data_IF_954057333375
#
_entry.id   IF_954057333375
#
_cell.length_a   1.000
_cell.length_b   1.000
_cell.length_c   1.000
_cell.angle_alpha   90.00
_cell.angle_beta   90.00
_cell.angle_gamma   90.00
#
_symmetry.space_group_name_H-M   'P 1'
#
loop_
_entity.id
_entity.type
_entity.pdbx_description
1 polymer ?
#
# COMPACT_ATOMS: atom_id res chain seq x y z
N UNK A 1 39.38 34.97 -51.23
CA UNK A 1 39.44 33.18 -50.75
C UNK A 1 39.94 33.03 -49.28
N UNK A 2 41.33 33.97 -48.46
CA UNK A 2 41.76 33.95 -47.03
C UNK A 2 40.28 33.67 -45.44
N UNK A 3 39.54 34.75 -46.05
CA UNK A 3 38.52 35.17 -45.45
C UNK A 3 37.55 34.02 -44.90
N UNK A 4 37.18 33.47 -46.51
CA UNK A 4 36.64 32.34 -46.50
C UNK A 4 36.28 31.05 -45.91
N UNK A 5 38.07 30.61 -46.27
CA UNK A 5 38.79 30.06 -45.06
C UNK A 5 38.74 29.73 -43.65
N UNK A 6 38.81 31.39 -43.01
CA UNK A 6 38.88 31.65 -41.68
C UNK A 6 37.19 31.64 -41.34
N UNK A 7 36.24 31.73 -41.86
CA UNK A 7 34.94 31.38 -41.20
C UNK A 7 34.35 29.79 -41.41
N UNK A 8 35.07 29.31 -42.30
CA UNK A 8 34.79 27.63 -42.00
C UNK A 8 35.29 27.03 -41.12
N UNK A 9 36.68 27.62 -40.47
CA UNK A 9 37.05 26.96 -39.25
C UNK A 9 36.24 27.08 -38.09
N UNK A 10 35.97 28.80 -37.74
CA UNK A 10 35.32 28.95 -36.84
C UNK A 10 33.71 28.11 -36.90
N UNK A 11 33.47 28.15 -37.92
CA UNK A 11 32.04 27.07 -37.58
C UNK A 11 32.19 26.20 -37.51
N UNK A 12 33.10 25.32 -38.14
CA UNK A 12 33.34 23.76 -37.56
C UNK A 12 33.60 23.48 -36.45
N UNK A 13 34.11 24.52 -35.52
CA UNK A 13 34.92 24.77 -34.20
C UNK A 13 33.74 25.07 -33.33
N UNK A 14 32.48 25.70 -33.72
CA UNK A 14 31.63 26.04 -32.60
C UNK A 14 30.65 24.29 -33.00
N UNK A 15 30.63 24.07 -34.60
CA UNK A 15 29.79 22.66 -34.07
C UNK A 15 30.59 21.61 -33.52
N UNK A 16 31.60 21.62 -33.70
CA UNK A 16 32.47 20.54 -32.67
C UNK A 16 31.95 20.69 -30.90
N UNK A 17 31.92 22.05 -30.80
CA UNK A 17 31.47 22.18 -29.33
C UNK A 17 30.16 22.21 -28.80
N UNK A 18 29.18 22.64 -29.98
CA UNK A 18 28.01 21.84 -29.91
C UNK A 18 27.30 20.80 -29.49
N UNK A 19 28.06 19.80 -30.25
CA UNK A 19 28.42 17.93 -30.56
C UNK A 19 28.59 17.81 -29.08
N UNK A 20 29.08 18.38 -28.58
CA UNK A 20 29.93 17.73 -26.59
C UNK A 20 28.96 18.18 -25.83
N UNK A 21 27.80 18.96 -26.22
CA UNK A 21 26.80 19.38 -25.25
C UNK A 21 25.06 18.30 -25.58
N UNK A 22 25.29 17.86 -26.61
CA UNK A 22 24.52 16.79 -27.00
C UNK A 22 25.29 15.41 -26.58
N UNK A 23 25.86 15.18 -25.44
CA UNK A 23 25.45 13.87 -24.66
C UNK A 23 24.48 13.26 -24.68
N UNK A 24 24.43 12.24 -25.45
CA UNK A 24 23.08 11.38 -25.53
C UNK A 24 22.88 10.87 -23.67
N UNK A 25 21.99 11.67 -23.27
CA UNK A 25 21.38 10.59 -21.66
C UNK A 25 21.31 9.49 -21.86
N UNK A 26 22.15 8.05 -21.89
CA UNK A 26 21.69 7.13 -21.74
C UNK A 26 20.32 7.21 -20.91
N UNK A 27 19.54 6.41 -21.11
CA UNK A 27 17.85 6.98 -20.24
C UNK A 27 18.45 6.19 -18.59
N UNK A 28 19.26 6.66 -17.96
CA UNK A 28 18.89 6.40 -16.62
C UNK A 28 17.73 7.26 -16.07
N UNK A 29 17.03 8.22 -15.89
CA UNK A 29 16.65 8.80 -15.39
C UNK A 29 15.04 8.51 -14.88
N UNK A 30 14.66 7.49 -15.89
CA UNK A 30 13.63 6.48 -15.40
C UNK A 30 13.79 5.53 -14.44
N UNK A 31 14.83 5.34 -14.28
CA UNK A 31 14.98 3.94 -13.23
C UNK A 31 15.74 4.22 -11.87
N UNK A 32 16.35 5.83 -12.12
CA UNK A 32 16.27 6.40 -10.84
C UNK A 32 15.61 7.07 -9.82
N UNK A 33 14.07 7.74 -10.88
CA UNK A 33 13.14 7.75 -10.76
C UNK A 33 12.55 7.28 -9.89
N UNK A 34 12.02 6.15 -10.53
CA UNK A 34 11.41 4.85 -10.31
C UNK A 34 11.83 4.45 -8.92
N UNK A 35 12.95 4.25 -8.76
CA UNK A 35 13.76 3.36 -7.59
C UNK A 35 13.33 4.98 -6.51
N UNK A 36 13.64 6.25 -6.62
CA UNK A 36 13.78 7.07 -5.61
C UNK A 36 12.28 6.94 -5.46
N UNK A 37 10.99 7.10 -5.86
CA UNK A 37 9.83 6.88 -5.68
C UNK A 37 9.34 5.58 -5.29
N UNK A 38 10.21 4.56 -5.08
CA UNK A 38 9.83 3.10 -4.32
C UNK A 38 10.34 3.38 -3.40
N UNK A 39 12.03 4.18 -2.89
CA UNK A 39 12.53 4.55 -1.55
C UNK A 39 11.47 5.15 -0.99
N UNK A 40 10.67 6.20 -1.48
CA UNK A 40 9.48 7.46 -0.94
C UNK A 40 8.84 6.47 -0.46
N UNK A 41 8.13 5.38 -1.14
CA UNK A 41 6.71 4.74 -1.01
C UNK A 41 7.34 3.50 -0.20
N UNK A 42 8.11 3.16 0.81
CA UNK A 42 8.27 2.04 1.15
C UNK A 42 6.82 1.28 1.72
N UNK A 43 7.16 -0.05 1.15
CA UNK A 43 6.08 -0.99 1.56
C UNK A 43 6.10 -1.66 2.66
N UNK A 44 5.19 -2.14 3.80
CA UNK A 44 5.38 -2.45 4.98
C UNK A 44 4.30 -3.62 4.97
N UNK A 45 4.73 -4.64 5.23
CA UNK A 45 3.77 -5.54 6.03
C UNK A 45 3.59 -5.58 7.36
N UNK A 46 2.37 -5.62 7.41
CA UNK A 46 1.75 -5.33 8.78
C UNK A 46 1.01 -6.87 9.21
N UNK A 47 1.57 -7.24 10.48
CA UNK A 47 0.48 -8.80 11.26
C UNK A 47 -0.38 -8.38 12.77
N UNK A 48 -1.33 -8.20 12.34
CA UNK A 48 -2.41 -7.89 13.70
C UNK A 48 -3.21 -9.39 14.25
N UNK A 49 -2.83 -9.28 15.48
CA UNK A 49 -3.93 -10.24 15.88
C UNK A 49 -4.51 -9.71 16.99
N UNK A 50 -5.97 -10.44 17.18
CA UNK A 50 -6.37 -9.64 18.48
C UNK A 50 -8.25 -10.44 18.34
N UNK A 51 -8.79 -10.15 19.53
CA UNK A 51 -10.42 -10.51 19.87
C UNK A 51 -11.20 -9.56 19.60
N UNK A 52 -12.76 -9.75 19.22
CA UNK A 52 -13.27 -8.87 19.05
C UNK A 52 -14.82 -8.91 19.59
N UNK A 53 -15.47 -8.66 19.95
CA UNK A 53 -16.72 -9.50 20.22
C UNK A 53 -17.68 -9.15 19.02
N UNK A 54 -18.30 -9.91 18.34
CA UNK A 54 -19.66 -10.16 16.61
C UNK A 54 -20.75 -10.46 17.76
N UNK A 55 -22.05 -9.70 17.00
CA UNK A 55 -23.67 -10.58 17.16
C UNK A 55 -23.64 -11.06 16.01
N UNK A 56 -24.18 -11.87 15.55
CA UNK A 56 -24.14 -12.88 14.15
C UNK A 56 -25.81 -12.70 14.27
N UNK A 57 -26.70 -12.40 13.34
CA UNK A 57 -27.99 -12.74 12.82
C UNK A 57 -28.71 -13.14 10.96
N UNK A 58 -29.24 -13.90 11.10
CA UNK A 58 -29.38 -14.42 9.82
C UNK A 58 -28.41 -15.33 9.22
N UNK A 59 -28.67 -15.58 8.18
CA UNK A 59 -28.70 -17.16 7.24
C UNK A 59 -27.42 -16.45 6.26
N UNK A 60 -26.76 -15.35 6.00
CA UNK A 60 -26.15 -15.30 4.89
C UNK A 60 -25.83 -13.66 5.47
N UNK A 61 -25.05 -13.47 6.78
CA UNK A 61 -24.57 -11.99 6.74
C UNK A 61 -23.08 -11.55 6.47
N UNK A 62 -23.24 -9.77 6.25
CA UNK A 62 -22.03 -9.56 5.63
C UNK A 62 -21.97 -8.78 6.64
N UNK A 63 -20.01 -8.55 6.50
CA UNK A 63 -19.57 -7.87 8.37
C UNK A 63 -19.08 -6.06 7.42
N UNK A 64 -19.04 -5.01 8.41
CA UNK A 64 -18.25 -3.78 7.73
C UNK A 64 -18.09 -3.47 9.12
N UNK A 65 -16.45 -3.24 9.24
CA UNK A 65 -16.18 -2.91 10.31
C UNK A 65 -14.62 -2.01 10.46
N UNK A 66 -14.34 -1.02 10.85
CA UNK A 66 -13.59 -0.25 10.87
C UNK A 66 -12.81 -0.27 12.20
N UNK A 67 -11.94 -0.85 12.54
CA UNK A 67 -10.62 -1.38 13.62
C UNK A 67 -10.11 0.16 14.16
N UNK A 68 -10.11 1.14 14.99
CA UNK A 68 -9.53 2.10 15.27
C UNK A 68 -8.41 1.64 16.65
N UNK A 69 -7.43 2.21 16.36
CA UNK A 69 -6.18 1.98 16.93
C UNK A 69 -6.02 3.02 17.94
N UNK A 70 -5.96 3.12 19.12
CA UNK A 70 -6.48 4.51 20.28
C UNK A 70 -4.79 4.58 20.97
N UNK A 71 -4.20 3.49 20.95
CA UNK A 71 -2.87 3.56 21.78
C UNK A 71 -1.75 2.87 21.53
N UNK A 72 -0.43 2.94 21.82
CA UNK A 72 0.68 2.39 21.21
C UNK A 72 1.65 2.89 19.78
N UNK A 73 1.72 1.94 18.57
CA UNK A 73 2.85 2.76 17.62
C UNK A 73 1.36 3.19 17.10
N UNK A 74 0.34 2.62 17.05
CA UNK A 74 -0.87 2.62 15.38
C UNK A 74 -1.62 3.84 16.14
N UNK A 75 -1.38 4.24 17.19
CA UNK A 75 -2.80 5.42 17.77
C UNK A 75 -3.11 6.30 16.65
N UNK A 76 -3.91 6.53 16.60
CA UNK A 76 -5.03 7.39 15.24
C UNK A 76 -4.78 6.37 13.80
N UNK A 77 -4.86 5.59 13.67
CA UNK A 77 -4.76 4.74 12.47
C UNK A 77 -5.60 3.73 13.06
N UNK A 78 -6.35 2.92 11.38
CA UNK A 78 -7.16 2.23 11.40
C UNK A 78 -7.32 1.11 10.05
N UNK A 79 -8.01 0.81 9.87
CA UNK A 79 -8.17 -0.76 9.45
C UNK A 79 -9.76 -0.84 8.68
N UNK A 80 -9.90 -0.78 7.77
CA UNK A 80 -11.66 -1.48 7.29
C UNK A 80 -11.61 -2.40 6.71
N UNK A 81 -12.37 -3.73 6.87
CA UNK A 81 -13.28 -4.92 6.49
C UNK A 81 -14.30 -4.89 6.15
N UNK A 82 -14.10 -5.23 5.15
CA UNK A 82 -15.84 -5.52 4.15
C UNK A 82 -16.11 -6.71 3.69
N UNK A 83 -16.82 -7.61 4.14
CA UNK A 83 -17.01 -8.63 3.53
C UNK A 83 -18.21 -9.81 3.69
N UNK A 84 -18.31 -11.09 2.80
CA UNK A 84 -19.01 -12.04 3.84
C UNK A 84 -18.53 -12.50 4.89
N UNK A 85 -19.50 -12.74 5.76
CA UNK A 85 -19.24 -12.73 7.17
C UNK A 85 -20.19 -14.52 7.70
N UNK A 86 -20.17 -15.49 6.85
CA UNK A 86 -21.03 -16.60 7.30
C UNK A 86 -20.63 -17.29 8.72
N UNK A 87 -20.98 -16.84 9.50
CA UNK A 87 -20.75 -17.45 11.17
C UNK A 87 -20.46 -19.07 11.28
N UNK A 88 -21.04 -19.65 10.89
CA UNK A 88 -21.15 -21.25 10.52
C UNK A 88 -19.61 -21.66 9.82
N UNK A 89 -18.90 -20.81 9.25
CA UNK A 89 -17.64 -21.29 8.74
C UNK A 89 -16.33 -21.26 9.78
N UNK A 90 -15.89 -22.03 9.93
CA UNK A 90 -14.65 -21.91 11.24
C UNK A 90 -13.54 -20.97 10.86
N UNK A 91 -13.32 -20.94 9.73
CA UNK A 91 -12.57 -19.25 9.36
C UNK A 91 -13.31 -18.72 8.51
N UNK A 92 -13.42 -17.53 8.24
CA UNK A 92 -13.49 -16.79 7.51
C UNK A 92 -13.25 -15.62 6.93
N UNK A 93 -12.31 -15.42 6.07
CA UNK A 93 -11.50 -14.56 4.86
C UNK A 93 -12.53 -12.72 4.58
N UNK A 94 -11.13 -12.34 5.26
CA UNK A 94 -12.42 -10.99 4.77
C UNK A 94 -11.42 -10.26 4.20
N UNK A 95 -11.98 -9.05 3.32
CA UNK A 95 -10.65 -8.38 2.72
C UNK A 95 -10.65 -7.15 3.73
N UNK A 96 -8.99 -6.73 3.72
CA UNK A 96 -8.37 -5.53 4.11
C UNK A 96 -9.17 -4.95 2.90
N UNK A 97 -9.68 -3.20 3.01
CA UNK A 97 -10.35 -2.77 2.02
C UNK A 97 -9.79 -1.70 1.86
N UNK A 98 -9.16 -0.72 3.01
CA UNK A 98 -8.26 -0.01 3.05
C UNK A 98 -8.23 0.03 4.43
N UNK A 99 -7.14 1.40 4.74
CA UNK A 99 -6.92 1.89 6.23
C UNK A 99 -6.08 3.20 6.09
N UNK A 100 -6.74 3.94 7.12
CA UNK A 100 -5.70 5.38 7.89
C UNK A 100 -4.50 5.29 8.27
N UNK A 101 -3.83 6.81 8.46
CA UNK A 101 -2.85 6.84 9.23
C UNK A 101 -1.37 5.99 9.00
N UNK A 102 -1.36 5.20 9.45
CA UNK A 102 0.23 4.35 9.53
C UNK A 102 -0.47 2.62 8.48
N UNK A 103 -1.49 3.09 8.35
CA UNK A 103 -1.95 2.01 7.26
C UNK A 103 -2.53 2.55 5.75
N UNK A 104 -2.13 3.65 5.76
CA UNK A 104 -2.78 4.08 4.74
C UNK A 104 -2.39 3.28 3.03
N UNK A 105 -3.06 2.70 2.34
CA UNK A 105 -3.79 1.96 1.64
C UNK A 105 -3.04 0.44 1.50
N UNK A 106 -3.78 0.16 2.82
CA UNK A 106 -4.02 -1.07 3.10
C UNK A 106 -4.48 -2.00 2.52
N UNK A 107 -4.34 -2.92 2.17
CA UNK A 107 -4.86 -4.03 1.14
C UNK A 107 -4.28 -5.50 1.91
N UNK A 108 -4.66 -5.88 2.02
CA UNK A 108 -4.80 -7.50 2.53
C UNK A 108 -6.03 -8.47 3.03
N UNK A 109 -5.78 -9.38 3.82
CA UNK A 109 -6.94 -10.02 4.51
C UNK A 109 -6.67 -10.27 5.81
N UNK A 110 -8.16 -10.00 6.27
CA UNK A 110 -8.26 -10.99 7.66
C UNK A 110 -8.97 -12.82 7.90
N UNK A 111 -8.21 -12.72 8.95
CA UNK A 111 -8.94 -14.87 8.83
C UNK A 111 -9.65 -14.44 10.60
N UNK A 112 -11.04 -14.61 10.17
CA UNK A 112 -12.16 -14.18 11.53
C UNK A 112 -12.19 -15.84 11.96
N UNK A 113 -11.99 -16.40 13.16
CA UNK A 113 -12.31 -17.78 13.84
C UNK A 113 -13.35 -16.98 15.16
N UNK A 114 -14.24 -17.52 15.02
CA UNK A 114 -15.13 -17.92 16.25
C UNK A 114 -14.62 -18.66 17.39
N UNK A 115 -14.41 -18.18 17.99
CA UNK A 115 -13.68 -18.98 19.44
C UNK A 115 -14.72 -19.17 20.11
N UNK A 116 -15.94 -18.24 20.65
CA UNK A 116 -17.36 -18.61 21.28
C UNK A 116 -18.28 -17.91 21.02
N UNK A 117 -19.45 -18.77 20.98
CA UNK A 117 -20.96 -18.68 20.51
C UNK A 117 -21.80 -19.07 21.56
N UNK A 118 -22.87 -17.56 21.47
CA UNK A 118 -24.07 -18.24 22.04
C UNK A 118 -25.03 -18.22 20.92
N UNK A 119 -25.52 -19.44 21.11
CA UNK A 119 -26.61 -19.68 19.41
C UNK A 119 -28.35 -19.50 19.75
N UNK A 120 -28.47 -18.97 21.53
CA UNK A 120 -29.19 -18.67 21.66
C UNK A 120 -29.82 -16.67 21.34
N UNK A 121 -28.12 -16.04 21.38
CA UNK A 121 -28.23 -14.28 21.36
C UNK A 121 -27.83 -14.23 20.19
N UNK A 122 -26.75 -15.01 19.82
CA UNK A 122 -25.52 -14.87 18.64
C UNK A 122 -24.12 -14.16 19.06
N UNK A 123 -23.95 -14.01 19.74
CA UNK A 123 -22.90 -13.47 21.04
C UNK A 123 -21.71 -14.11 20.74
N UNK A 124 -20.72 -13.51 20.15
CA UNK A 124 -19.59 -14.07 20.04
C UNK A 124 -18.33 -13.30 19.71
N UNK A 125 -17.04 -14.23 20.41
CA UNK A 125 -15.96 -13.70 20.53
C UNK A 125 -14.70 -14.35 19.48
N UNK A 126 -14.86 -13.54 18.37
CA UNK A 126 -13.93 -13.58 17.52
C UNK A 126 -12.56 -13.16 17.31
N UNK A 127 -11.88 -14.65 17.10
CA UNK A 127 -10.37 -14.08 16.85
C UNK A 127 -9.88 -13.60 15.39
N UNK A 128 -9.37 -12.72 15.57
CA UNK A 128 -8.70 -11.99 14.03
C UNK A 128 -7.18 -12.06 13.59
N UNK A 129 -7.08 -12.86 12.94
CA UNK A 129 -5.62 -12.73 12.35
C UNK A 129 -5.65 -12.25 11.45
N UNK A 130 -5.15 -11.03 11.05
CA UNK A 130 -4.89 -9.75 9.84
C UNK A 130 -3.30 -10.01 9.12
N UNK A 131 -3.47 -9.69 8.19
CA UNK A 131 -1.94 -9.75 7.36
C UNK A 131 -2.25 -8.35 6.19
N UNK A 132 -1.89 -7.69 6.22
CA UNK A 132 -1.80 -6.71 4.97
C UNK A 132 -0.68 -5.76 4.34
N UNK A 133 -0.52 -5.22 3.20
CA UNK A 133 0.41 -4.86 2.80
C UNK A 133 0.01 -3.09 2.80
N UNK A 134 0.79 -2.10 3.21
CA UNK A 134 0.53 -1.28 3.61
C UNK A 134 1.79 0.16 3.32
N UNK A 135 1.50 1.38 2.87
CA UNK A 135 2.58 2.22 2.70
C UNK A 135 2.76 3.12 3.40
N UNK A 136 3.95 3.74 3.78
CA UNK A 136 4.34 4.68 4.68
C UNK A 136 4.94 5.51 3.71
N UNK A 137 4.08 7.35 4.14
CA UNK A 137 4.48 8.27 3.54
C UNK A 137 5.62 8.53 4.72
N UNK A 138 6.72 9.15 4.13
CA UNK A 138 7.93 9.22 5.39
C UNK A 138 6.66 10.96 5.67
#
# INVERSE_FOLDING_TARGET
>A
MASHLKNTLKTTFYFILFSYLFRLSNGVFSEELSEAISIKRMEKTTHLHFFFHDIHSGKSPSAMLNYEFSEGEFNGSSISVLGRNLWMDDVREMPIVGGSGRFRYASGYALAHTVWLDLNTGDAVVEYNVGFRSFRKY
#
